data_IF_918525535081
#
_entry.id   IF_918525535081
#
_cell.length_a   1.000
_cell.length_b   1.000
_cell.length_c   1.000
_cell.angle_alpha   90.00
_cell.angle_beta   90.00
_cell.angle_gamma   90.00
#
_symmetry.space_group_name_H-M   'P 1'
#
loop_
_entity.id
_entity.type
_entity.pdbx_description
1 polymer ?
#
# COMPACT_ATOMS: atom_id res chain seq x y z
N UNK A 1 57.02 -5.47 20.21
CA UNK A 1 56.62 -4.59 18.94
C UNK A 1 55.30 -5.15 18.27
N UNK A 2 54.13 -3.98 18.60
CA UNK A 2 52.97 -4.31 18.23
C UNK A 2 52.83 -4.28 17.01
N UNK A 3 51.08 -4.81 16.58
CA UNK A 3 50.28 -4.74 15.93
C UNK A 3 49.41 -6.01 15.68
N UNK A 4 48.33 -5.97 15.17
CA UNK A 4 46.89 -4.86 15.52
C UNK A 4 45.92 -6.06 15.31
N UNK A 5 44.39 -6.11 16.01
CA UNK A 5 43.62 -7.05 15.68
C UNK A 5 42.69 -6.32 14.51
N UNK A 6 42.87 -6.78 13.67
CA UNK A 6 42.02 -6.26 12.40
C UNK A 6 41.45 -7.39 11.15
N UNK A 7 40.52 -8.40 11.22
CA UNK A 7 39.88 -8.75 10.43
C UNK A 7 38.75 -9.61 10.46
N UNK A 8 38.00 -8.81 10.69
CA UNK A 8 36.12 -9.01 11.55
C UNK A 8 35.30 -8.33 11.23
N UNK A 9 35.67 -7.24 10.08
CA UNK A 9 34.71 -6.21 9.43
C UNK A 9 34.66 -6.53 7.63
N UNK A 10 33.45 -6.68 7.42
CA UNK A 10 33.23 -6.76 6.44
C UNK A 10 32.35 -7.74 5.61
N UNK A 11 30.82 -8.01 5.69
CA UNK A 11 30.03 -8.00 4.80
C UNK A 11 28.50 -7.73 5.77
N UNK A 12 28.77 -6.91 6.37
CA UNK A 12 27.52 -6.57 6.91
C UNK A 12 26.90 -4.94 6.03
N UNK A 13 26.65 -5.53 4.47
CA UNK A 13 25.99 -5.37 3.35
C UNK A 13 24.10 -4.82 3.81
N UNK A 14 24.16 -3.57 4.76
CA UNK A 14 22.48 -3.24 5.23
C UNK A 14 22.23 -2.73 3.52
N UNK A 15 21.54 -3.59 2.98
CA UNK A 15 20.11 -3.24 1.87
C UNK A 15 19.47 -1.61 2.38
N UNK A 16 19.98 -0.76 2.30
CA UNK A 16 19.07 0.23 2.96
C UNK A 16 17.83 0.43 1.14
N UNK A 17 17.29 -0.46 1.53
CA UNK A 17 16.13 -0.37 0.14
C UNK A 17 15.08 0.70 0.76
N UNK A 18 15.75 1.73 0.10
CA UNK A 18 14.55 2.95 0.16
C UNK A 18 13.07 2.63 0.29
N UNK A 19 12.46 2.18 1.53
CA UNK A 19 10.54 2.01 1.14
C UNK A 19 10.13 2.78 1.23
N UNK A 20 9.39 3.36 -0.13
CA UNK A 20 8.47 3.93 -0.14
C UNK A 20 7.39 3.51 0.98
N UNK A 21 7.16 3.93 1.54
CA UNK A 21 6.21 3.94 2.68
C UNK A 21 5.08 3.20 2.74
N UNK A 22 4.18 2.77 2.24
CA UNK A 22 2.94 2.37 2.74
C UNK A 22 2.71 2.72 3.77
N UNK A 23 1.74 3.71 4.13
CA UNK A 23 0.76 4.04 5.36
C UNK A 23 -0.32 3.02 5.49
N UNK A 24 -0.33 2.44 6.60
CA UNK A 24 -1.75 1.91 7.04
C UNK A 24 -2.98 2.39 7.84
N UNK A 25 -4.03 2.55 7.26
CA UNK A 25 -5.16 2.26 8.32
C UNK A 25 -5.96 1.31 8.54
N UNK A 26 -6.24 1.46 9.79
CA UNK A 26 -7.13 -0.10 9.67
C UNK A 26 -8.73 0.63 10.53
N UNK A 27 -9.50 -0.13 10.57
CA UNK A 27 -10.80 0.12 11.65
C UNK A 27 -11.59 -1.36 11.57
N UNK A 28 -12.49 -1.43 12.71
CA UNK A 28 -12.84 -3.10 12.88
C UNK A 28 -13.78 -2.70 13.41
N UNK A 29 -14.84 -3.96 13.79
CA UNK A 29 -16.12 -3.78 14.73
C UNK A 29 -15.68 -4.54 15.82
N UNK A 30 -15.71 -3.87 17.07
CA UNK A 30 -14.97 -4.53 18.66
C UNK A 30 -16.10 -5.48 18.81
N UNK A 31 -17.20 -5.95 18.19
CA UNK A 31 -18.34 -6.78 18.70
C UNK A 31 -18.00 -7.70 17.62
N UNK A 32 -17.06 -7.87 16.67
CA UNK A 32 -17.52 -8.66 16.25
C UNK A 32 -16.24 -10.04 16.48
N UNK A 33 -16.67 -11.27 15.67
CA UNK A 33 -15.66 -12.20 16.98
C UNK A 33 -15.12 -12.87 15.27
N UNK A 34 -13.43 -12.50 15.72
CA UNK A 34 -12.67 -12.88 14.98
C UNK A 34 -12.28 -14.66 15.21
N UNK A 35 -12.26 -14.96 16.34
CA UNK A 35 -11.75 -16.26 16.25
C UNK A 35 -12.00 -17.62 15.84
N UNK A 36 -13.20 -17.43 15.06
CA UNK A 36 -13.72 -18.85 14.36
C UNK A 36 -13.50 -18.51 12.65
N UNK A 37 -12.92 -17.63 12.53
CA UNK A 37 -12.76 -17.17 10.69
C UNK A 37 -11.50 -18.31 10.17
N UNK A 38 -11.82 -19.18 9.19
CA UNK A 38 -11.10 -20.08 8.71
C UNK A 38 -11.03 -20.18 7.15
N UNK A 39 -12.46 -19.40 6.57
CA UNK A 39 -12.58 -19.46 5.24
C UNK A 39 -13.15 -18.12 4.59
N UNK A 40 -12.90 -17.90 3.25
CA UNK A 40 -13.12 -16.51 3.20
C UNK A 40 -13.33 -16.95 1.45
N UNK A 41 -14.28 -15.58 0.49
CA UNK A 41 -14.37 -16.33 -0.76
C UNK A 41 -14.63 -14.90 -0.95
N UNK A 42 -14.18 -14.39 -2.20
CA UNK A 42 -14.49 -13.22 -3.26
C UNK A 42 -15.90 -12.48 -3.12
N UNK A 43 -16.22 -11.22 -2.37
CA UNK A 43 -17.43 -11.16 -2.33
C UNK A 43 -18.21 -10.75 -3.87
N UNK A 44 -17.01 -10.56 -4.96
CA UNK A 44 -17.47 -10.18 -6.35
C UNK A 44 -16.69 -10.72 -7.64
N UNK A 45 -17.30 -11.93 -8.05
CA UNK A 45 -16.74 -12.42 -8.75
C UNK A 45 -15.77 -11.61 -10.12
N UNK A 46 -16.84 -10.76 -10.36
CA UNK A 46 -15.92 -9.48 -11.26
C UNK A 46 -15.36 -8.11 -10.62
N UNK A 47 -14.41 -7.13 -10.37
CA UNK A 47 -14.33 -6.57 -9.61
C UNK A 47 -14.71 -5.45 -10.16
N UNK A 48 -15.56 -4.49 -9.25
CA UNK A 48 -16.39 -3.21 -9.35
C UNK A 48 -15.43 -2.32 -10.58
N UNK A 49 -15.50 -1.60 -11.29
CA UNK A 49 -14.85 -0.98 -12.09
C UNK A 49 -15.43 0.71 -11.15
N UNK A 50 -14.25 1.13 -11.38
CA UNK A 50 -13.64 2.51 -10.81
C UNK A 50 -14.19 3.79 -11.56
N UNK A 51 -14.40 3.80 -13.26
CA UNK A 51 -14.13 4.54 -13.74
C UNK A 51 -12.94 4.89 -14.25
N UNK A 52 -11.43 4.42 -13.68
CA UNK A 52 -10.30 4.97 -14.25
C UNK A 52 -9.94 3.94 -14.78
N UNK A 53 -9.58 3.83 -16.34
CA UNK A 53 -8.66 3.23 -16.59
C UNK A 53 -7.34 2.35 -16.42
N UNK A 54 -6.67 3.39 -15.58
CA UNK A 54 -5.21 3.16 -15.39
C UNK A 54 -5.42 1.63 -14.28
N UNK A 55 -6.53 1.73 -13.46
CA UNK A 55 -6.99 0.63 -12.13
C UNK A 55 -8.03 -0.43 -12.80
N UNK A 56 -8.31 0.35 -13.94
CA UNK A 56 -10.00 -0.71 -14.16
C UNK A 56 -9.71 -1.80 -15.62
N UNK A 57 -8.38 -2.34 -15.03
CA UNK A 57 -7.89 -3.53 -15.88
C UNK A 57 -7.49 -5.34 -15.61
N UNK A 58 -7.48 -5.94 -15.95
CA UNK A 58 -6.95 -7.05 -15.74
C UNK A 58 -5.84 -7.81 -14.69
N UNK A 59 -5.10 -6.79 -15.57
CA UNK A 59 -3.17 -7.46 -14.76
C UNK A 59 -3.46 -6.97 -13.69
N UNK A 60 -4.21 -5.48 -13.11
CA UNK A 60 -4.26 -4.70 -11.59
C UNK A 60 -5.36 -6.17 -10.94
N UNK A 61 -6.47 -6.51 -11.15
CA UNK A 61 -6.64 -7.40 -10.28
C UNK A 61 -6.38 -8.59 -9.84
N UNK A 62 -5.72 -9.38 -11.02
CA UNK A 62 -5.08 -10.56 -11.28
C UNK A 62 -4.08 -10.49 -9.98
N UNK A 63 -3.05 -9.20 -10.34
CA UNK A 63 -1.80 -8.86 -9.32
C UNK A 63 -2.78 -8.52 -7.75
N UNK A 64 -3.81 -7.61 -7.34
CA UNK A 64 -4.39 -7.63 -5.99
C UNK A 64 -4.49 -9.18 -5.35
N UNK A 65 -5.59 -9.63 -6.36
CA UNK A 65 -6.23 -10.78 -5.87
C UNK A 65 -5.47 -11.87 -5.12
N UNK A 66 -4.69 -12.54 -6.21
CA UNK A 66 -2.75 -12.89 -6.16
C UNK A 66 -2.03 -12.89 -4.92
N UNK A 67 -2.42 -11.23 -4.46
CA UNK A 67 -1.33 -11.25 -3.20
C UNK A 67 -2.39 -10.85 -2.24
N UNK A 68 -3.19 -10.97 -2.20
CA UNK A 68 -4.38 -11.04 -1.15
C UNK A 68 -4.67 -12.56 -0.73
N UNK A 69 -4.71 -13.39 -1.64
CA UNK A 69 -4.82 -14.80 -1.77
C UNK A 69 -3.88 -15.14 -1.27
N UNK A 70 -2.28 -14.94 -1.48
CA UNK A 70 -1.14 -15.13 -0.65
C UNK A 70 -1.38 -15.14 0.61
N UNK A 71 -1.20 -13.66 1.00
CA UNK A 71 -1.56 -13.45 2.83
C UNK A 71 -2.55 -14.12 3.60
N UNK A 72 -3.33 -14.31 2.77
CA UNK A 72 -4.36 -14.99 3.85
C UNK A 72 -4.01 -16.31 3.80
N UNK A 73 -4.03 -17.05 2.95
CA UNK A 73 -3.26 -18.54 2.62
C UNK A 73 -2.18 -18.78 3.68
N UNK A 74 -0.99 -17.51 3.87
CA UNK A 74 0.01 -17.65 5.27
C UNK A 74 -0.24 -17.43 6.57
N UNK A 75 -1.40 -16.85 6.41
CA UNK A 75 -2.50 -16.73 7.68
C UNK A 75 -3.37 -17.43 7.71
N UNK A 76 -3.45 -18.98 7.38
CA UNK A 76 -3.61 -20.37 7.63
C UNK A 76 -5.65 -20.23 7.14
N UNK A 77 -5.70 -18.71 5.97
CA UNK A 77 -6.97 -18.99 5.75
C UNK A 77 -7.12 -19.73 4.06
N UNK A 78 -8.71 -20.48 4.28
CA UNK A 78 -8.75 -21.36 2.55
C UNK A 78 -9.49 -20.57 1.99
N UNK A 79 -9.55 -20.38 0.93
CA UNK A 79 -10.27 -20.08 -0.31
C UNK A 79 -11.39 -20.62 -0.42
N UNK A 80 -12.71 -20.40 0.02
CA UNK A 80 -13.82 -21.41 -0.40
C UNK A 80 -14.78 -20.87 -0.84
N UNK A 81 -15.98 -21.52 -1.21
CA UNK A 81 -17.38 -21.27 -2.14
C UNK A 81 -18.15 -19.87 -1.54
N UNK A 82 -18.61 -18.91 -1.81
CA UNK A 82 -19.29 -18.00 -1.36
C UNK A 82 -20.35 -18.40 0.01
N UNK A 83 -20.85 -19.44 -0.33
CA UNK A 83 -21.97 -19.73 0.55
C UNK A 83 -21.68 -20.34 1.23
N UNK A 84 -20.65 -20.95 2.02
CA UNK A 84 -19.35 -22.09 2.40
C UNK A 84 -18.26 -21.18 3.23
N UNK A 85 -18.56 -20.05 2.87
CA UNK A 85 -16.86 -18.61 3.51
C UNK A 85 -17.35 -18.02 4.69
N UNK A 86 -16.60 -18.26 5.69
CA UNK A 86 -17.12 -17.70 7.17
C UNK A 86 -17.13 -16.19 6.94
N UNK A 87 -16.05 -15.25 5.89
CA UNK A 87 -15.95 -13.77 5.72
C UNK A 87 -15.79 -14.09 4.02
N UNK A 88 -16.37 -12.60 3.38
CA UNK A 88 -15.96 -11.89 2.69
C UNK A 88 -14.97 -11.21 2.23
N UNK A 89 -14.29 -11.06 1.21
CA UNK A 89 -13.12 -10.14 0.99
C UNK A 89 -13.64 -9.21 -0.20
N UNK A 90 -13.69 -8.22 -0.18
CA UNK A 90 -13.69 -7.03 -0.97
C UNK A 90 -12.44 -5.94 -0.86
N UNK A 91 -12.42 -5.72 -2.34
CA UNK A 91 -10.88 -4.78 -2.57
C UNK A 91 -11.62 -2.96 -3.30
N UNK A 92 -10.87 -2.04 -3.09
CA UNK A 92 -11.31 -0.98 -3.91
C UNK A 92 -9.88 -0.05 -3.93
N UNK A 93 -9.42 0.44 -5.20
CA UNK A 93 -8.07 0.97 -5.66
C UNK A 93 -9.01 2.37 -6.06
N UNK A 94 -8.15 3.12 -5.47
CA UNK A 94 -8.67 4.60 -5.80
C UNK A 94 -7.54 5.45 -6.10
N UNK A 95 -7.60 6.36 -6.85
CA UNK A 95 -6.69 7.93 -6.97
C UNK A 95 -7.18 9.31 -6.69
N UNK A 96 -6.83 9.56 -5.68
CA UNK A 96 -7.21 11.09 -5.19
C UNK A 96 -5.84 11.55 -5.82
N UNK A 97 -6.09 13.15 -6.33
CA UNK A 97 -5.24 14.20 -6.46
C UNK A 97 -4.99 14.88 -4.94
N UNK A 98 -3.60 14.72 -4.71
CA UNK A 98 -3.36 15.60 -3.74
C UNK A 98 -2.44 17.09 -4.36
N UNK A 99 -3.14 18.43 -3.68
CA UNK A 99 -2.03 19.58 -4.03
C UNK A 99 -1.27 19.28 -2.75
N UNK A 100 -0.42 19.59 -3.07
CA UNK A 100 1.25 19.36 -2.57
C UNK A 100 1.20 20.68 -2.01
N UNK A 101 1.10 20.90 -0.42
CA UNK A 101 1.66 22.45 0.18
C UNK A 101 3.34 22.67 -0.07
N UNK A 102 3.53 24.19 -0.55
CA UNK A 102 4.86 23.99 -1.03
C UNK A 102 6.32 24.21 0.03
N UNK A 103 6.83 23.57 -0.44
CA UNK A 103 7.85 23.72 0.13
C UNK A 103 9.14 25.34 -0.28
N UNK A 104 8.54 26.18 0.81
CA UNK A 104 9.19 27.60 0.36
C UNK A 104 11.24 27.36 0.25
N UNK A 105 11.51 27.04 -0.91
CA UNK A 105 12.83 26.78 -1.20
C UNK A 105 13.67 28.76 -1.27
N UNK A 106 14.73 28.48 -0.21
CA UNK A 106 15.36 30.00 -0.50
C UNK A 106 16.85 30.01 -1.14
N UNK A 107 16.84 30.61 -2.29
CA UNK A 107 18.09 30.63 -2.75
C UNK A 107 18.71 31.84 -3.18
N UNK A 108 19.86 31.95 -2.60
CA UNK A 108 20.87 32.97 -2.93
C UNK A 108 21.40 33.05 -4.03
N UNK A 109 21.49 33.30 -5.06
CA UNK A 109 21.78 33.87 -6.03
C UNK A 109 22.96 35.00 -6.83
N UNK A 110 24.25 34.15 -6.62
CA UNK A 110 25.54 35.18 -7.01
C UNK A 110 25.58 35.35 -8.62
N UNK A 111 24.92 35.72 -9.14
CA UNK A 111 24.91 35.93 -11.07
C UNK A 111 25.57 36.54 -11.92
N UNK A 112 26.82 36.78 -12.41
CA UNK A 112 27.58 37.35 -12.87
C UNK A 112 27.19 38.44 -13.91
N UNK A 113 25.97 38.69 -14.33
CA UNK A 113 25.17 39.65 -15.43
C UNK A 113 24.24 40.19 -14.42
N UNK A 114 24.25 40.61 -13.49
CA UNK A 114 23.20 41.77 -12.55
C UNK A 114 23.62 42.42 -11.73
N UNK A 115 23.99 43.53 -11.55
CA UNK A 115 24.40 44.18 -10.67
C UNK A 115 23.33 44.72 -8.96
N UNK A 116 22.40 43.60 -9.00
CA UNK A 116 22.12 43.64 -7.58
C UNK A 116 21.69 42.21 -7.73
N UNK A 117 22.02 42.02 -6.45
CA UNK A 117 21.46 40.43 -5.81
C UNK A 117 20.68 40.32 -5.26
N UNK A 118 19.52 39.75 -6.00
CA UNK A 118 18.12 39.09 -5.41
C UNK A 118 17.71 37.82 -4.72
N UNK A 119 17.01 38.02 -3.33
CA UNK A 119 16.16 37.28 -3.36
C UNK A 119 15.03 36.53 -3.98
N UNK A 120 15.11 35.22 -4.39
CA UNK A 120 13.93 34.62 -5.32
C UNK A 120 13.31 33.63 -4.38
N UNK A 121 11.60 34.05 -4.36
CA UNK A 121 11.05 32.70 -3.30
C UNK A 121 10.36 32.35 -4.56
N UNK A 122 10.57 30.48 -4.77
CA UNK A 122 10.11 29.80 -5.59
C UNK A 122 8.64 29.24 -4.97
N UNK A 123 7.45 28.85 -5.18
CA UNK A 123 6.57 28.57 -4.17
C UNK A 123 5.94 27.16 -5.69
N UNK A 124 6.80 26.49 -5.39
CA UNK A 124 6.55 24.73 -6.35
C UNK A 124 5.52 24.60 -5.56
N UNK A 125 4.37 24.36 -6.21
CA UNK A 125 3.02 23.44 -6.29
C UNK A 125 3.29 22.48 -6.51
N UNK A 126 3.06 21.27 -6.30
CA UNK A 126 3.41 19.96 -6.51
C UNK A 126 2.16 19.33 -6.69
N UNK A 127 1.25 19.19 -7.59
CA UNK A 127 0.25 17.70 -7.39
C UNK A 127 0.49 16.64 -7.71
N UNK A 128 0.55 15.69 -6.93
CA UNK A 128 0.38 14.14 -6.86
C UNK A 128 -0.61 13.56 -7.12
N UNK A 129 -0.90 12.58 -7.49
CA UNK A 129 -1.95 11.37 -7.60
C UNK A 129 -1.93 10.74 -6.56
N UNK A 130 -2.51 10.17 -5.12
CA UNK A 130 -2.28 9.40 -3.96
C UNK A 130 -3.15 8.38 -4.78
N UNK A 131 -2.70 7.04 -4.23
CA UNK A 131 -3.10 5.65 -4.28
C UNK A 131 -3.37 5.48 -3.21
N UNK A 132 -4.51 4.76 -3.08
CA UNK A 132 -5.84 4.09 -1.98
C UNK A 132 -5.72 2.60 -2.33
N UNK A 133 -5.11 1.64 -1.68
CA UNK A 133 -5.68 0.46 -1.46
C UNK A 133 -6.52 -0.29 -0.36
N UNK A 134 -7.77 -0.07 -0.60
CA UNK A 134 -8.60 -0.77 0.47
C UNK A 134 -8.98 -2.19 0.70
N UNK A 135 -9.37 -2.38 1.49
CA UNK A 135 -9.39 -4.49 1.77
C UNK A 135 -10.52 -4.48 3.02
N UNK A 136 -11.40 -5.04 2.28
CA UNK A 136 -12.79 -5.32 3.27
C UNK A 136 -13.04 -6.50 3.69
N UNK A 137 -13.13 -7.03 5.07
CA UNK A 137 -13.79 -8.46 5.53
C UNK A 137 -14.99 -7.87 6.22
N UNK A 138 -16.09 -9.02 4.89
CA UNK A 138 -17.36 -8.28 5.10
C UNK A 138 -17.75 -9.63 5.54
N UNK A 139 -18.94 -9.59 6.84
CA UNK A 139 -19.88 -10.64 7.15
C UNK A 139 -20.91 -11.28 6.28
N UNK A 140 -20.80 -12.73 5.58
CA UNK A 140 -21.84 -12.91 4.77
C UNK A 140 -23.30 -12.83 5.71
N UNK A 141 -23.36 -12.95 6.67
CA UNK A 141 -24.90 -13.22 7.35
C UNK A 141 -26.01 -11.65 6.94
N UNK A 142 -24.97 -10.40 7.02
CA UNK A 142 -25.87 -9.65 6.99
C UNK A 142 -24.76 -8.47 5.72
N UNK A 143 -23.92 -9.01 5.54
CA UNK A 143 -23.28 -8.15 4.23
C UNK A 143 -22.44 -6.80 4.82
N UNK A 144 -22.47 -6.91 6.76
CA UNK A 144 -21.42 -5.55 6.89
C UNK A 144 -20.41 -5.74 6.98
N UNK A 145 -19.46 -4.61 6.92
CA UNK A 145 -18.18 -4.55 6.77
C UNK A 145 -17.25 -4.94 8.62
N UNK A 146 -16.64 -6.18 9.16
CA UNK A 146 -16.34 -6.39 9.95
C UNK A 146 -15.15 -5.62 10.40
N UNK A 147 -14.13 -5.68 9.45
CA UNK A 147 -12.71 -5.16 9.04
C UNK A 147 -12.28 -4.59 8.11
N UNK A 148 -11.49 -3.32 8.01
CA UNK A 148 -11.34 -2.52 6.66
C UNK A 148 -10.01 -2.51 7.18
N UNK A 149 -9.18 -2.16 6.30
CA UNK A 149 -7.46 -1.87 5.99
C UNK A 149 -7.33 -1.20 5.13
N UNK A 150 -6.79 -0.21 4.86
CA UNK A 150 -6.69 1.03 4.19
C UNK A 150 -4.89 1.76 3.70
N UNK A 151 -4.51 0.70 2.69
CA UNK A 151 -3.02 1.33 2.65
C UNK A 151 -2.61 2.26 1.32
N UNK A 152 -1.95 3.42 1.92
CA UNK A 152 -1.68 4.76 1.01
C UNK A 152 -0.46 4.78 0.64
N UNK A 153 -0.29 5.14 -0.57
CA UNK A 153 1.21 5.87 -1.20
C UNK A 153 0.60 6.77 -2.54
N UNK A 154 2.10 7.11 -2.79
CA UNK A 154 2.17 7.83 -4.32
C UNK A 154 1.37 7.36 -5.43
N UNK A 155 1.76 6.19 -6.13
CA UNK A 155 1.08 5.16 -7.51
C UNK A 155 1.40 3.83 -7.15
N UNK A 156 0.42 2.77 -7.18
CA UNK A 156 0.66 1.70 -7.78
C UNK A 156 0.92 1.22 -8.75
N UNK A 157 0.48 2.12 -9.83
CA UNK A 157 1.66 1.93 -11.39
C UNK A 157 2.88 2.34 -11.10
N UNK A 158 3.12 1.72 -11.86
CA UNK A 158 4.94 2.47 -12.02
C UNK A 158 6.04 2.24 -13.27
N UNK A 159 4.77 1.82 -14.53
CA UNK A 159 4.95 1.34 -15.75
C UNK A 159 5.92 0.12 -15.62
N UNK A 160 6.41 -0.49 -14.97
CA UNK A 160 7.33 -1.64 -15.13
C UNK A 160 6.44 -2.49 -14.00
N UNK A 161 5.73 -4.02 -14.84
CA UNK A 161 5.12 -4.90 -14.37
C UNK A 161 5.85 -5.57 -13.06
N UNK A 162 6.71 -5.81 -13.26
CA UNK A 162 7.58 -6.82 -11.75
C UNK A 162 7.75 -5.53 -10.55
N UNK A 163 7.77 -4.21 -10.93
CA UNK A 163 7.79 -3.14 -9.77
C UNK A 163 6.67 -3.20 -9.32
N UNK A 164 5.47 -3.33 -10.53
CA UNK A 164 4.08 -2.78 -9.87
C UNK A 164 3.59 -4.13 -8.99
N UNK A 165 4.11 -5.45 -9.45
CA UNK A 165 3.43 -6.97 -8.59
C UNK A 165 4.41 -6.58 -6.80
N UNK A 166 5.41 -6.20 -7.13
CA UNK A 166 6.41 -5.90 -6.04
C UNK A 166 5.66 -5.26 -4.80
N UNK A 167 5.19 -3.85 -5.51
CA UNK A 167 3.91 -2.77 -4.52
C UNK A 167 3.03 -3.18 -4.73
N UNK A 168 2.63 -4.14 -4.88
CA UNK A 168 0.62 -4.66 -4.70
C UNK A 168 1.32 -5.44 -3.15
N UNK A 169 2.61 -6.72 -3.66
CA UNK A 169 2.40 -7.82 -2.84
C UNK A 169 2.74 -7.01 -1.16
N UNK A 170 3.91 -6.14 -1.51
CA UNK A 170 3.87 -5.33 0.04
C UNK A 170 2.92 -4.37 0.66
N UNK A 171 2.25 -3.45 -0.45
CA UNK A 171 1.00 -3.22 0.32
C UNK A 171 -0.33 -3.93 0.74
N UNK A 172 -0.43 -5.29 0.05
CA UNK A 172 -1.14 -6.08 0.91
C UNK A 172 -0.72 -6.41 2.37
N UNK A 173 0.51 -7.14 1.72
CA UNK A 173 1.08 -7.60 3.11
C UNK A 173 1.31 -6.47 4.32
N UNK A 174 1.07 -5.74 4.12
CA UNK A 174 1.14 -4.38 5.44
C UNK A 174 -0.15 -4.35 5.76
N UNK A 175 -1.40 -4.11 4.74
CA UNK A 175 -2.36 -3.78 5.15
C UNK A 175 -2.91 -4.88 5.85
N UNK A 176 -3.13 -6.42 5.68
CA UNK A 176 -3.49 -8.06 5.95
C UNK A 176 -2.14 -8.06 7.46
N UNK A 177 -1.26 -7.14 7.51
CA UNK A 177 -0.21 -7.80 8.63
C UNK A 177 -0.81 -7.71 9.84
N UNK A 178 -1.89 -6.74 10.53
CA UNK A 178 -2.68 -6.62 11.60
C UNK A 178 -4.10 -7.31 11.68
N UNK A 179 -4.44 -8.14 10.42
CA UNK A 179 -5.94 -8.78 10.72
C UNK A 179 -5.50 -10.74 10.36
N UNK A 180 -6.42 -11.03 11.30
CA UNK A 180 -7.45 -10.68 12.19
C UNK A 180 -7.18 -9.36 13.54
N UNK A 181 -7.45 -8.75 14.21
CA UNK A 181 -7.58 -7.47 14.73
C UNK A 181 -7.21 -8.09 16.60
N UNK A 182 -7.68 -9.44 16.60
CA UNK A 182 -7.60 -10.25 17.64
C UNK A 182 -7.84 -11.48 17.53
N UNK A 183 -6.95 -12.69 18.29
CA UNK A 183 -7.20 -13.72 18.24
C UNK A 183 -7.56 -14.65 19.22
#
# INVERSE_FOLDING_TARGET
MTKWNLFFIGCMAVALSGCSSVTVSRDYDLSADFSNLSTYAWKHAEQPRTGNARIDNDLIDARVRAAIDAELAGKGFALAKPSAADFQIAYFLEYKQRIGGSAVSFGIGTGTYSRFGGIGYDIGISDYDEGYLTIDVIDPADGEIIWRGVGRRASYDTGKPAKTTKIVNMAVARILAKFPPVK
#
